data_IF_418477304556
#
_entry.id   IF_418477304556
#
_cell.length_a   1.000
_cell.length_b   1.000
_cell.length_c   1.000
_cell.angle_alpha   90.00
_cell.angle_beta   90.00
_cell.angle_gamma   90.00
#
_symmetry.space_group_name_H-M   'P 1'
#
loop_
_entity.id
_entity.type
_entity.pdbx_description
1 polymer ?
#
# COMPACT_ATOMS: atom_id res chain seq x y z
N UNK A 1 -0.66 23.81 18.21
CA UNK A 1 -0.51 24.22 16.67
C UNK A 1 -0.98 22.62 15.64
N UNK A 2 -2.36 22.76 15.66
CA UNK A 2 -3.18 21.13 15.15
C UNK A 2 -2.44 21.32 13.44
N UNK A 3 -1.54 20.30 13.33
CA UNK A 3 -0.93 19.68 12.23
C UNK A 3 -1.93 19.22 11.59
N UNK A 4 -2.16 19.93 9.73
CA UNK A 4 -3.05 19.14 8.97
C UNK A 4 -2.72 18.08 8.64
N UNK A 5 -3.54 16.91 8.45
CA UNK A 5 -3.45 15.67 8.63
C UNK A 5 -2.59 15.00 6.64
N UNK A 6 -2.90 16.02 6.46
CA UNK A 6 -2.10 16.07 5.05
C UNK A 6 -0.66 16.57 4.83
N UNK A 7 -0.61 17.34 5.38
CA UNK A 7 0.68 17.71 5.64
C UNK A 7 1.87 16.93 6.74
N UNK A 8 1.31 16.06 7.54
CA UNK A 8 1.96 15.32 8.46
C UNK A 8 2.13 13.93 7.70
N UNK A 9 1.58 13.48 6.90
CA UNK A 9 1.13 12.41 5.82
C UNK A 9 2.70 12.99 5.03
N UNK A 10 2.08 14.20 4.55
CA UNK A 10 3.85 14.06 2.97
C UNK A 10 5.27 14.39 4.13
N UNK A 11 5.18 14.94 5.21
CA UNK A 11 6.08 14.87 5.59
C UNK A 11 6.79 13.15 6.27
N UNK A 12 5.65 12.26 6.44
CA UNK A 12 5.59 10.97 6.86
C UNK A 12 6.34 10.53 5.32
N UNK A 13 5.58 10.52 4.23
CA UNK A 13 6.09 10.13 3.16
C UNK A 13 7.28 10.20 2.80
N UNK A 14 8.44 11.75 3.26
CA UNK A 14 9.74 12.09 3.09
C UNK A 14 10.25 11.99 4.44
N UNK A 15 9.79 11.22 5.02
CA UNK A 15 11.17 10.87 6.51
C UNK A 15 11.28 9.47 6.25
N UNK A 16 12.57 9.46 6.77
CA UNK A 16 13.87 8.37 6.13
C UNK A 16 14.06 7.34 4.71
N UNK A 17 14.16 8.98 3.90
CA UNK A 17 14.66 8.69 2.92
C UNK A 17 16.41 8.63 2.53
N UNK A 18 16.80 7.78 1.86
CA UNK A 18 18.15 7.56 1.84
C UNK A 18 18.88 9.19 1.37
N UNK A 19 19.79 9.49 1.61
CA UNK A 19 20.42 10.84 0.50
C UNK A 19 20.44 10.38 -0.56
N UNK A 20 19.93 11.67 -1.68
CA UNK A 20 20.02 11.54 -2.74
C UNK A 20 18.52 10.67 -3.33
N UNK A 21 17.77 9.66 -2.41
CA UNK A 21 16.67 9.03 -3.10
C UNK A 21 15.32 10.13 -3.35
N UNK A 22 14.82 9.96 -4.19
CA UNK A 22 13.37 11.31 -4.76
C UNK A 22 12.26 10.33 -4.44
N UNK A 23 10.83 11.00 -3.37
CA UNK A 23 9.81 10.73 -3.64
C UNK A 23 9.08 11.04 -4.39
N UNK A 24 8.55 9.95 -5.60
CA UNK A 24 7.91 10.03 -6.64
C UNK A 24 6.16 10.46 -6.41
N UNK A 25 5.79 9.31 -5.15
CA UNK A 25 3.97 9.43 -4.86
C UNK A 25 3.98 8.91 -3.55
N UNK A 26 2.88 9.19 -3.53
CA UNK A 26 2.29 7.78 -2.24
C UNK A 26 1.13 8.46 -1.69
N UNK A 27 0.46 7.83 -0.84
CA UNK A 27 -1.35 7.66 -0.91
C UNK A 27 -1.31 6.57 0.40
N UNK A 28 -2.73 6.55 0.96
CA UNK A 28 -2.63 6.17 2.11
C UNK A 28 -4.01 4.67 1.84
N UNK A 29 -3.41 3.70 2.00
CA UNK A 29 -3.90 2.12 1.70
C UNK A 29 -3.92 1.68 2.93
N UNK A 30 -5.10 0.63 2.72
CA UNK A 30 -5.00 -0.22 3.73
C UNK A 30 -4.48 -1.90 3.03
N UNK A 31 -3.06 -2.82 3.72
CA UNK A 31 -3.58 -3.98 3.12
C UNK A 31 -4.65 -4.93 3.40
N UNK A 32 -5.12 -5.37 2.00
CA UNK A 32 -6.55 -6.37 2.36
C UNK A 32 -6.41 -7.60 3.67
N UNK A 33 -5.04 -7.53 3.93
CA UNK A 33 -4.30 -9.10 4.88
C UNK A 33 -4.91 -8.19 6.30
N UNK A 34 -4.47 -7.02 6.46
CA UNK A 34 -4.46 -6.51 7.77
C UNK A 34 -6.34 -5.79 7.83
N UNK A 35 -6.92 -5.82 6.96
CA UNK A 35 -8.43 -6.26 7.01
C UNK A 35 -9.08 -7.14 7.88
N UNK A 36 -9.07 -7.89 8.08
CA UNK A 36 -9.62 -9.30 9.33
C UNK A 36 -9.43 -8.68 10.48
N UNK A 37 -10.50 -8.07 11.17
CA UNK A 37 -10.46 -7.77 12.42
C UNK A 37 -10.36 -6.53 12.81
N UNK A 38 -11.61 -5.76 13.19
CA UNK A 38 -12.04 -4.45 14.08
C UNK A 38 -11.55 -3.26 13.49
N UNK A 39 -12.45 -2.57 13.30
CA UNK A 39 -12.74 -1.10 12.71
C UNK A 39 -13.32 -0.96 11.67
N UNK A 40 -13.92 0.00 10.88
CA UNK A 40 -15.05 0.53 10.65
C UNK A 40 -14.56 0.59 9.03
N UNK A 41 -14.85 -0.75 8.55
CA UNK A 41 -14.72 -1.43 7.67
C UNK A 41 -14.29 -2.68 7.63
N UNK A 42 -14.76 -3.56 8.85
CA UNK A 42 -14.92 -4.82 9.04
C UNK A 42 -15.81 -5.91 8.37
N UNK A 43 -17.17 -5.07 8.13
CA UNK A 43 -17.94 -5.80 6.60
C UNK A 43 -17.34 -5.76 5.42
N UNK A 44 -16.61 -4.71 4.74
CA UNK A 44 -16.02 -4.55 3.31
C UNK A 44 -14.99 -5.70 3.46
N UNK A 45 -14.04 -5.72 4.48
CA UNK A 45 -13.09 -6.25 4.64
C UNK A 45 -13.27 -8.14 4.60
N UNK A 46 -14.48 -8.01 5.20
CA UNK A 46 -14.87 -9.92 5.25
C UNK A 46 -15.01 -10.38 4.11
N UNK A 47 -16.11 -9.33 3.41
CA UNK A 47 -16.65 -9.80 1.64
C UNK A 47 -15.26 -9.78 0.92
N UNK A 48 -14.28 -9.01 0.84
CA UNK A 48 -13.25 -8.95 0.11
C UNK A 48 -12.09 -10.10 0.11
N UNK A 49 -11.67 -10.54 1.68
CA UNK A 49 -10.87 -11.95 1.67
C UNK A 49 -11.82 -13.15 1.51
N UNK A 50 -13.39 -12.96 1.32
CA UNK A 50 -13.45 -14.17 1.63
C UNK A 50 -13.87 -14.58 -0.07
N UNK A 51 -14.10 -13.74 -0.89
CA UNK A 51 -14.36 -13.59 -2.26
C UNK A 51 -12.71 -13.80 -3.24
N UNK A 52 -11.92 -13.19 -2.69
CA UNK A 52 -11.05 -13.02 -3.77
C UNK A 52 -8.91 -13.18 -3.40
N UNK A 53 -9.37 -13.14 -2.60
CA UNK A 53 -7.44 -13.69 -1.24
C UNK A 53 -7.02 -12.17 -1.11
N UNK A 54 -6.54 -12.20 0.24
CA UNK A 54 -5.65 -10.37 0.44
C UNK A 54 -4.20 -10.53 -0.22
N UNK A 55 -3.89 -11.59 -0.08
CA UNK A 55 -2.72 -11.89 -1.30
C UNK A 55 -2.72 -13.24 -2.23
N UNK A 56 -1.44 -13.35 -3.25
CA UNK A 56 -1.27 -14.26 -3.51
C UNK A 56 0.68 -14.57 -3.08
N UNK A 57 0.61 -15.23 -2.38
CA UNK A 57 2.37 -15.74 -2.04
C UNK A 57 2.48 -17.41 -1.25
N UNK A 58 3.36 -17.65 -2.25
CA UNK A 58 4.33 -18.81 -1.45
C UNK A 58 5.38 -18.84 -0.81
N UNK A 59 5.51 -19.59 0.26
CA UNK A 59 6.81 -19.17 1.31
C UNK A 59 7.80 -18.87 0.27
N UNK A 60 8.72 -18.10 1.07
CA UNK A 60 9.54 -17.46 0.15
C UNK A 60 9.31 -16.37 -0.91
N UNK A 61 8.21 -15.93 -1.43
CA UNK A 61 7.13 -15.11 -2.39
C UNK A 61 7.74 -13.52 -1.75
N UNK A 62 8.13 -12.13 -2.65
CA UNK A 62 8.36 -11.00 -1.82
C UNK A 62 6.50 -10.80 -1.10
N UNK A 63 5.76 -11.07 -1.21
CA UNK A 63 4.80 -11.03 -1.19
C UNK A 63 4.09 -12.06 0.37
N UNK A 64 5.15 -12.77 0.78
CA UNK A 64 4.98 -13.56 1.88
C UNK A 64 5.91 -12.95 2.67
N UNK A 65 6.85 -12.05 2.58
CA UNK A 65 7.10 -11.30 3.73
C UNK A 65 7.16 -9.85 4.11
N UNK A 66 5.72 -9.63 3.57
CA UNK A 66 4.66 -8.69 4.16
C UNK A 66 4.37 -9.16 5.76
N UNK A 67 4.83 -8.09 6.82
CA UNK A 67 4.08 -8.41 8.18
C UNK A 67 2.45 -8.34 8.06
N UNK A 68 1.85 -8.88 9.27
CA UNK A 68 0.81 -8.66 9.60
C UNK A 68 0.81 -7.53 10.41
N UNK A 69 -0.14 -6.44 9.55
CA UNK A 69 -0.32 -4.86 9.65
C UNK A 69 -1.75 -4.59 10.92
N UNK A 70 -2.10 -3.80 11.24
CA UNK A 70 -3.55 -2.97 11.40
C UNK A 70 -3.52 -1.50 10.96
N UNK A 71 -4.67 -1.51 10.37
CA UNK A 71 -5.24 -0.03 10.13
C UNK A 71 -4.50 0.94 9.07
N UNK A 72 -4.79 1.71 8.35
CA UNK A 72 -4.08 2.42 7.52
C UNK A 72 -2.78 3.02 6.97
N UNK A 73 -1.92 2.52 6.23
CA UNK A 73 -0.64 2.91 5.86
C UNK A 73 -0.54 3.85 4.85
N UNK A 74 0.81 4.45 4.81
CA UNK A 74 1.09 5.27 3.83
C UNK A 74 1.76 3.88 2.49
N UNK A 75 1.32 3.91 1.39
CA UNK A 75 2.01 3.61 0.34
C UNK A 75 3.25 4.47 -0.40
N UNK A 76 4.26 4.25 0.00
CA UNK A 76 5.57 5.66 -1.01
C UNK A 76 6.20 4.87 -1.87
N UNK A 77 6.03 5.50 -2.92
CA UNK A 77 6.59 5.61 -4.13
C UNK A 77 7.66 6.45 -4.25
N UNK A 78 9.32 5.25 -4.11
CA UNK A 78 10.38 6.44 -4.26
C UNK A 78 11.22 6.33 -5.79
N UNK A 79 12.34 6.82 -6.46
CA UNK A 79 12.68 5.99 -7.34
C UNK A 79 13.52 5.23 -6.97
N UNK A 80 13.50 4.43 -6.09
CA UNK A 80 14.44 3.08 -5.48
C UNK A 80 13.65 2.63 -4.91
N UNK A 81 12.44 2.53 -4.14
CA UNK A 81 11.79 1.60 -3.63
C UNK A 81 10.42 1.69 -3.49
N UNK A 82 9.24 0.96 -3.63
CA UNK A 82 7.89 0.94 -2.85
C UNK A 82 7.42 -0.04 -1.79
N UNK A 83 6.75 1.11 -1.18
CA UNK A 83 6.50 0.26 0.35
C UNK A 83 5.74 0.87 1.17
N UNK A 84 5.47 -0.01 2.19
CA UNK A 84 4.56 0.95 3.32
C UNK A 84 5.36 1.66 4.28
N UNK A 85 5.04 2.43 4.86
CA UNK A 85 5.09 3.36 5.80
C UNK A 85 4.13 4.14 6.82
N UNK A 86 4.32 4.02 8.07
CA UNK A 86 3.48 4.66 9.29
C UNK A 86 3.24 5.94 9.16
N UNK A 87 2.11 6.14 9.15
CA UNK A 87 1.28 7.47 8.67
C UNK A 87 1.83 8.65 9.68
N UNK A 88 2.48 8.37 10.88
CA UNK A 88 2.39 9.46 11.47
C UNK A 88 3.90 10.34 11.66
N UNK A 89 4.89 8.96 11.40
CA UNK A 89 6.51 9.28 11.50
C UNK A 89 7.62 9.04 10.23
N UNK A 90 6.47 7.93 9.17
CA UNK A 90 6.99 7.53 7.68
C UNK A 90 7.70 6.37 8.17
N UNK A 91 8.17 5.65 9.82
CA UNK A 91 8.81 4.58 9.77
C UNK A 91 8.25 3.15 9.00
N UNK A 92 9.18 2.86 7.85
CA UNK A 92 9.24 1.46 7.31
C UNK A 92 8.81 0.68 7.86
N UNK A 93 7.53 -0.01 7.47
CA UNK A 93 6.86 -1.10 7.88
C UNK A 93 7.37 -2.51 6.91
N UNK A 94 7.08 -2.22 5.56
CA UNK A 94 8.30 -3.18 4.27
C UNK A 94 8.09 -2.46 3.09
N UNK A 95 9.03 -2.94 2.66
CA UNK A 95 9.25 -2.10 1.59
C UNK A 95 10.28 -3.00 0.32
N UNK A 96 9.84 -2.68 -0.86
CA UNK A 96 10.88 -3.91 -1.38
C UNK A 96 11.63 -2.76 -2.63
N UNK A 97 12.87 -3.52 -3.15
CA UNK A 97 13.25 -2.46 -4.57
C UNK A 97 12.46 -2.37 -5.51
N UNK A 98 12.15 -0.87 -5.75
CA UNK A 98 11.04 -0.45 -7.24
C UNK A 98 11.22 -1.50 -8.40
N UNK A 99 12.09 -1.66 -8.37
CA UNK A 99 12.47 -2.76 -9.76
C UNK A 99 11.67 -3.97 -9.29
N UNK A 100 11.38 -4.47 -8.35
CA UNK A 100 10.38 -5.41 -8.01
C UNK A 100 9.17 -5.21 -8.03
N UNK A 101 8.41 -4.53 -8.47
CA UNK A 101 7.08 -4.21 -8.43
C UNK A 101 6.91 -4.30 -9.93
N UNK A 102 6.24 -4.96 -10.48
CA UNK A 102 6.38 -4.82 -11.84
C UNK A 102 4.91 -4.22 -12.30
N UNK A 103 4.06 -4.46 -11.79
CA UNK A 103 2.30 -3.90 -12.21
C UNK A 103 1.94 -3.09 -10.84
N UNK A 104 0.89 -2.41 -11.28
CA UNK A 104 -0.57 -1.94 -10.52
C UNK A 104 -1.50 -2.24 -10.87
N UNK A 105 -2.56 -3.35 -10.78
CA UNK A 105 -3.48 -3.88 -10.99
C UNK A 105 -4.80 -3.30 -10.70
N UNK A 106 -5.82 -2.58 -11.66
CA UNK A 106 -6.57 -1.74 -10.64
C UNK A 106 -7.89 -2.75 -10.80
N UNK A 107 -9.24 -3.18 -9.53
CA UNK A 107 -9.84 -3.67 -9.61
C UNK A 107 -10.86 -2.93 -9.39
N UNK A 108 -12.33 -3.81 -9.91
CA UNK A 108 -13.67 -3.81 -9.47
C UNK A 108 -13.75 -2.85 -7.71
N UNK A 109 -13.78 -1.53 -7.86
CA UNK A 109 -14.74 -0.62 -6.73
C UNK A 109 -15.51 -1.22 -5.96
N UNK A 110 -15.34 -1.94 -4.48
CA UNK A 110 -16.77 -1.97 -3.21
C UNK A 110 -17.15 -0.94 -3.41
N UNK A 111 -18.77 -0.51 -3.15
CA UNK A 111 -18.80 1.02 -2.77
C UNK A 111 -18.71 2.02 -2.02
N UNK A 112 -17.19 1.58 -1.07
CA UNK A 112 -16.46 2.62 -0.41
C UNK A 112 -15.41 2.86 -0.65
N UNK A 113 -14.56 2.03 -1.34
CA UNK A 113 -12.95 1.67 -1.62
C UNK A 113 -12.71 1.53 -2.87
N UNK A 114 -11.71 1.97 -3.35
CA UNK A 114 -11.02 1.97 -5.00
C UNK A 114 -9.62 0.76 -3.92
N UNK A 115 -9.71 -0.24 -5.23
CA UNK A 115 -8.77 -1.66 -5.27
C UNK A 115 -7.97 -1.65 -6.28
N UNK A 116 -6.98 -2.18 -5.96
CA UNK A 116 -5.73 -2.41 -6.46
C UNK A 116 -4.77 -3.53 -5.93
N UNK A 117 -4.16 -4.32 -6.83
CA UNK A 117 -3.25 -5.27 -6.68
C UNK A 117 -1.79 -4.55 -7.26
N UNK A 118 -0.92 -4.71 -6.19
CA UNK A 118 0.30 -4.33 -6.25
C UNK A 118 1.01 -6.25 -6.54
N UNK A 119 1.74 -6.55 -8.29
CA UNK A 119 2.07 -7.58 -8.83
C UNK A 119 3.83 -7.24 -8.20
N UNK A 120 4.34 -8.37 -8.16
CA UNK A 120 6.23 -8.62 -8.28
C UNK A 120 7.07 -9.45 -9.29
N UNK A 121 7.53 -9.33 -9.43
CA UNK A 121 8.78 -10.17 -10.12
C UNK A 121 8.50 -11.43 -10.26
N UNK A 122 8.77 -11.87 -8.76
CA UNK A 122 8.25 -13.36 -8.78
C UNK A 122 6.74 -14.16 -8.72
N UNK A 123 6.04 -13.11 -9.34
CA UNK A 123 4.59 -13.58 -9.94
C UNK A 123 3.59 -13.28 -8.59
N UNK A 124 4.16 -13.21 -7.60
CA UNK A 124 3.37 -12.85 -6.33
C UNK A 124 2.82 -11.35 -6.00
N UNK A 125 1.42 -11.27 -5.54
CA UNK A 125 1.16 -10.00 -5.16
C UNK A 125 0.34 -10.41 -3.73
N UNK A 126 0.05 -8.48 -3.68
CA UNK A 126 -0.38 -8.04 -2.21
C UNK A 126 -1.52 -7.03 -2.84
N UNK A 127 -2.87 -7.31 -2.36
CA UNK A 127 -4.25 -6.18 -2.86
C UNK A 127 -4.22 -5.03 -1.43
N UNK A 128 -4.92 -4.18 -1.85
CA UNK A 128 -4.78 -2.76 -0.89
C UNK A 128 -6.45 -2.06 -1.59
N UNK A 129 -6.51 -1.55 -0.05
CA UNK A 129 -8.24 -0.67 -0.49
C UNK A 129 -7.26 0.58 -0.47
N UNK A 130 -7.33 1.87 -1.27
CA UNK A 130 -8.02 3.67 -0.89
C UNK A 130 -8.90 4.03 -0.89
N UNK A 131 -8.97 4.94 -0.87
CA UNK A 131 -10.33 5.96 -0.74
C UNK A 131 -10.65 6.83 -1.71
N UNK A 132 -9.27 6.98 -2.65
CA UNK A 132 -9.11 8.07 -3.71
C UNK A 132 -8.81 7.06 -4.95
N UNK A 133 -10.07 7.22 -5.49
CA UNK A 133 -9.02 6.58 -6.66
C UNK A 133 -7.96 6.88 -8.05
N UNK A 134 -7.93 8.46 -7.69
CA UNK A 134 -6.74 9.39 -8.39
C UNK A 134 -5.76 8.63 -7.94
N UNK A 135 -5.76 8.03 -6.35
CA UNK A 135 -4.35 7.31 -6.22
C UNK A 135 -3.81 6.19 -6.57
N UNK A 136 -4.48 5.29 -7.02
CA UNK A 136 -4.67 4.03 -8.05
C UNK A 136 -3.91 4.40 -9.79
N UNK A 137 -4.59 5.63 -10.08
CA UNK A 137 -4.07 6.42 -11.47
C UNK A 137 -2.44 6.72 -10.95
N UNK A 138 -2.07 7.38 -10.16
CA UNK A 138 -1.07 7.62 -9.85
C UNK A 138 0.20 6.91 -9.47
N UNK A 139 -0.32 5.65 -9.10
CA UNK A 139 0.62 4.62 -8.88
C UNK A 139 0.69 3.80 -9.70
N UNK A 140 -0.23 3.62 -10.72
CA UNK A 140 -0.25 3.00 -11.98
C UNK A 140 1.01 3.52 -12.68
N UNK A 141 0.83 5.03 -13.03
CA UNK A 141 1.69 5.83 -13.75
C UNK A 141 3.16 5.95 -13.12
N UNK A 142 3.26 5.78 -11.90
CA UNK A 142 4.90 5.63 -11.65
C UNK A 142 5.46 4.20 -11.55
N UNK A 143 4.78 3.07 -11.28
CA UNK A 143 5.34 1.59 -11.57
C UNK A 143 5.35 0.97 -12.60
N UNK A 144 4.12 1.52 -13.79
CA UNK A 144 3.85 0.82 -15.28
C UNK A 144 3.01 1.55 -16.23
#
# INVERSE_FOLDING_TARGET
>A
MIMDMSALRERSAHSQLTPGEQLLGYGSVVPASSARGVGIGAAIANQLVNNIGAQSAQVGSIAAGMPRTSGALLLRVTDQRVGLVRPLDGTPVWEVPRAWVIRVERRPRTQLMARFRLHYSDGSWLAFLTMRRRTIEQFHSLIG
#
